data_IF_878253761263
#
_entry.id   IF_878253761263
#
_cell.length_a   1.000
_cell.length_b   1.000
_cell.length_c   1.000
_cell.angle_alpha   90.00
_cell.angle_beta   90.00
_cell.angle_gamma   90.00
#
_symmetry.space_group_name_H-M   'P 1'
#
loop_
_entity.id
_entity.type
_entity.pdbx_description
1 polymer ?
#
# COMPACT_ATOMS: atom_id res chain seq x y z
N UNK A 1 19.73 12.58 -18.91
CA UNK A 1 19.28 12.69 -18.39
C UNK A 1 18.80 12.50 -17.78
N UNK A 2 18.55 12.97 -16.94
CA UNK A 2 17.54 12.39 -15.74
C UNK A 2 16.58 12.24 -16.23
N UNK A 3 16.82 11.38 -17.02
CA UNK A 3 15.37 11.02 -17.96
C UNK A 3 15.35 9.79 -16.94
N UNK A 4 15.60 8.98 -16.88
CA UNK A 4 15.21 7.92 -16.01
C UNK A 4 15.39 8.52 -14.54
N UNK A 5 15.78 8.76 -13.83
CA UNK A 5 15.34 9.23 -12.60
C UNK A 5 14.68 10.02 -12.48
N UNK A 6 13.90 10.86 -13.64
CA UNK A 6 12.94 11.57 -13.38
C UNK A 6 11.90 10.82 -13.11
N UNK A 7 12.10 9.92 -14.59
CA UNK A 7 10.80 8.87 -14.87
C UNK A 7 10.97 8.05 -13.35
N UNK A 8 11.19 8.11 -13.01
CA UNK A 8 11.29 6.69 -11.45
C UNK A 8 10.51 7.77 -10.62
N UNK A 9 10.89 8.89 -10.39
CA UNK A 9 10.35 10.14 -9.64
C UNK A 9 9.00 10.53 -10.08
N UNK A 10 8.86 10.47 -11.36
CA UNK A 10 7.74 10.86 -12.16
C UNK A 10 6.92 9.67 -11.68
N UNK A 11 7.11 8.56 -11.61
CA UNK A 11 6.04 7.34 -11.46
C UNK A 11 5.59 7.09 -9.93
N UNK A 12 6.77 7.54 -9.71
CA UNK A 12 5.93 7.78 -7.51
C UNK A 12 5.39 9.05 -7.57
N UNK A 13 5.72 10.00 -8.52
CA UNK A 13 4.97 11.18 -7.87
C UNK A 13 3.25 11.11 -8.45
N UNK A 14 3.11 10.53 -9.74
CA UNK A 14 2.43 10.28 -10.71
C UNK A 14 1.31 9.04 -9.98
N UNK A 15 1.67 8.51 -9.33
CA UNK A 15 1.20 6.83 -8.75
C UNK A 15 -0.03 7.69 -7.55
N UNK A 16 -1.45 7.45 -8.06
CA UNK A 16 -2.78 7.62 -6.67
C UNK A 16 -2.00 6.93 -6.11
N UNK A 17 -2.46 7.75 -4.51
CA UNK A 17 -2.66 7.41 -3.11
C UNK A 17 -3.92 6.21 -3.30
N UNK A 18 -3.30 5.36 -3.29
CA UNK A 18 -4.87 4.79 -2.26
C UNK A 18 -5.58 4.81 -1.31
N UNK A 19 -6.67 4.83 -1.27
CA UNK A 19 -7.96 4.98 -0.69
C UNK A 19 -8.12 4.10 0.69
N UNK A 20 -8.75 3.86 1.73
CA UNK A 20 -9.13 2.43 2.45
C UNK A 20 -9.65 1.69 1.65
N UNK A 21 -10.93 2.21 0.69
CA UNK A 21 -11.86 1.60 0.08
C UNK A 21 -10.90 1.28 -0.80
N UNK A 22 -10.12 1.38 -1.92
CA UNK A 22 -9.47 0.93 -2.51
C UNK A 22 -8.62 -0.21 -2.04
N UNK A 23 -7.80 -0.37 -1.26
CA UNK A 23 -7.15 -1.34 -0.44
C UNK A 23 -8.43 -2.56 0.13
N UNK A 24 -9.69 -2.44 0.37
CA UNK A 24 -10.53 -3.09 0.47
C UNK A 24 -10.86 -3.88 -0.78
N UNK A 25 -11.17 -3.34 -1.74
CA UNK A 25 -11.51 -4.11 -2.54
C UNK A 25 -10.19 -4.91 -3.76
N UNK A 26 -9.33 -4.03 -3.91
CA UNK A 26 -7.68 -4.52 -4.24
C UNK A 26 -7.08 -5.69 -3.50
N UNK A 27 -7.35 -5.84 -1.82
CA UNK A 27 -6.89 -7.15 -1.16
C UNK A 27 -7.92 -7.76 -0.56
N UNK A 28 -9.21 -8.00 -1.15
CA UNK A 28 -10.52 -8.32 -0.45
C UNK A 28 -10.41 -8.42 0.70
N UNK A 29 -10.80 -7.50 1.42
CA UNK A 29 -10.77 -7.25 2.66
C UNK A 29 -11.73 -5.87 3.67
N UNK A 30 -12.10 -6.48 4.66
CA UNK A 30 -12.98 -5.91 5.10
C UNK A 30 -12.07 -3.74 5.84
N UNK A 31 -12.63 -3.06 5.99
CA UNK A 31 -12.06 -2.10 6.15
C UNK A 31 -11.54 -1.96 7.77
N UNK A 32 -12.00 -2.77 8.69
CA UNK A 32 -11.58 -3.11 10.16
C UNK A 32 -9.92 -3.49 9.75
N UNK A 33 -9.97 -4.76 9.10
CA UNK A 33 -8.47 -5.36 8.55
C UNK A 33 -7.88 -4.42 8.44
N UNK A 34 -7.91 -3.36 7.49
CA UNK A 34 -7.07 -2.65 7.59
C UNK A 34 -6.94 -1.37 8.58
N UNK A 35 -7.32 -0.96 8.99
CA UNK A 35 -7.08 -0.39 9.87
C UNK A 35 -6.38 -1.16 10.99
N UNK A 36 -6.70 -2.16 11.37
CA UNK A 36 -6.13 -2.97 12.18
C UNK A 36 -4.65 -2.94 12.02
N UNK A 37 -4.63 -3.52 10.50
CA UNK A 37 -2.90 -3.94 10.38
C UNK A 37 -2.21 -2.04 10.11
N UNK A 38 -3.21 -1.41 10.12
CA UNK A 38 -2.13 -0.09 10.19
C UNK A 38 -1.87 0.56 11.69
N UNK A 39 -3.03 0.10 12.41
CA UNK A 39 -2.44 0.47 13.79
C UNK A 39 -1.53 -0.42 14.61
N UNK A 40 -1.19 -1.74 13.81
CA UNK A 40 -0.26 -2.39 14.51
C UNK A 40 1.01 -2.37 13.68
N UNK A 41 0.94 -1.84 12.78
CA UNK A 41 2.37 -1.19 11.93
C UNK A 41 2.55 -2.21 10.88
N UNK A 42 1.59 -2.90 11.00
CA UNK A 42 1.92 -3.86 9.55
C UNK A 42 1.97 -3.34 8.51
N UNK A 43 1.07 -2.23 8.24
CA UNK A 43 0.93 -1.84 7.09
C UNK A 43 0.82 -0.30 6.94
N UNK A 44 1.74 0.18 6.27
CA UNK A 44 2.12 1.65 6.54
C UNK A 44 1.27 2.12 5.78
N UNK A 45 1.03 3.89 6.32
CA UNK A 45 -0.37 4.62 5.83
C UNK A 45 0.41 5.80 6.01
N UNK A 46 -0.13 6.85 5.21
CA UNK A 46 -0.08 8.03 5.41
C UNK A 46 -1.55 8.96 5.88
N UNK A 47 -1.11 9.74 6.55
CA UNK A 47 -2.53 10.15 7.05
C UNK A 47 -2.38 11.97 6.23
N UNK A 48 -4.06 11.93 5.40
CA UNK A 48 -3.30 12.81 4.32
C UNK A 48 -5.17 13.71 5.07
N UNK A 49 -5.51 14.90 5.16
CA UNK A 49 -6.61 15.59 5.07
C UNK A 49 -7.26 14.54 6.18
N UNK A 50 -6.24 14.28 7.23
CA UNK A 50 -7.55 13.21 8.59
C UNK A 50 -8.11 11.89 7.64
N UNK A 51 -7.19 11.02 6.48
CA UNK A 51 -7.44 10.15 6.47
C UNK A 51 -6.37 9.43 5.93
N UNK A 52 -6.80 8.09 5.53
CA UNK A 52 -5.31 7.34 5.32
C UNK A 52 -5.58 7.50 3.94
N UNK A 53 -3.89 7.15 3.44
CA UNK A 53 -3.56 6.85 2.20
C UNK A 53 -2.63 5.92 1.77
N UNK A 54 -2.23 4.91 1.10
CA UNK A 54 -1.42 4.07 0.95
C UNK A 54 -0.56 4.37 -0.36
N UNK A 55 0.44 4.24 -0.54
CA UNK A 55 1.58 3.99 -1.49
C UNK A 55 1.70 2.64 -1.89
N UNK A 56 1.67 2.75 -3.31
CA UNK A 56 1.24 1.25 -3.93
C UNK A 56 2.56 0.45 -3.74
N UNK A 57 3.61 1.13 -3.36
CA UNK A 57 4.71 0.34 -2.80
C UNK A 57 4.48 -0.44 -1.43
N UNK A 58 3.69 0.71 -0.83
CA UNK A 58 3.71 -0.43 0.41
C UNK A 58 2.48 -0.96 0.39
N UNK A 59 1.57 -1.17 -0.45
CA UNK A 59 0.44 -2.10 -0.63
C UNK A 59 1.39 -3.03 -0.87
N UNK A 60 2.26 -2.91 -2.48
CA UNK A 60 3.01 -4.42 -2.62
C UNK A 60 3.75 -4.80 -1.64
N UNK A 61 4.66 -4.11 -0.65
CA UNK A 61 5.17 -4.88 0.11
C UNK A 61 4.49 -5.61 1.04
N UNK A 62 3.38 -4.82 1.48
CA UNK A 62 2.55 -5.70 2.41
C UNK A 62 1.88 -7.28 2.16
N UNK A 63 1.52 -7.04 0.53
CA UNK A 63 1.13 -8.49 0.15
C UNK A 63 2.37 -9.47 0.01
N UNK A 64 3.39 -8.65 -0.47
CA UNK A 64 4.82 -9.78 -0.30
C UNK A 64 5.07 -10.10 1.39
N UNK A 65 4.69 -9.38 1.98
CA UNK A 65 5.32 -9.95 3.27
C UNK A 65 4.39 -10.94 3.91
N UNK A 66 3.28 -10.99 3.22
CA UNK A 66 2.28 -12.30 3.74
C UNK A 66 1.84 -13.10 2.45
N UNK A 67 2.77 -13.05 1.41
CA UNK A 67 2.95 -14.19 0.90
C UNK A 67 3.37 -15.63 1.30
N UNK A 68 2.35 -16.84 0.99
CA UNK A 68 2.83 -18.03 1.49
C UNK A 68 3.41 -19.04 0.54
N UNK A 69 4.51 -19.46 0.88
CA UNK A 69 4.99 -20.53 -0.34
C UNK A 69 5.01 -21.63 0.33
N UNK A 70 4.67 -22.71 0.10
CA UNK A 70 4.37 -24.17 -0.58
C UNK A 70 4.13 -24.63 0.59
N UNK A 71 5.55 -24.85 1.43
CA UNK A 71 5.09 -25.54 2.62
C UNK A 71 4.67 -25.07 3.91
N UNK A 72 4.66 -23.77 3.84
CA UNK A 72 4.20 -22.85 4.71
C UNK A 72 2.33 -22.97 5.04
N UNK A 73 1.97 -23.79 4.49
CA UNK A 73 0.25 -24.52 4.59
C UNK A 73 0.40 -25.49 5.04
#
# INVERSE_FOLDING_TARGET
MTTIEDRALAADAAEKLLTVDDLCEYLVVSKDFIYDEVRHGRLRASRIARQLRFRPADVNAFVEANAVTGSGL
#
